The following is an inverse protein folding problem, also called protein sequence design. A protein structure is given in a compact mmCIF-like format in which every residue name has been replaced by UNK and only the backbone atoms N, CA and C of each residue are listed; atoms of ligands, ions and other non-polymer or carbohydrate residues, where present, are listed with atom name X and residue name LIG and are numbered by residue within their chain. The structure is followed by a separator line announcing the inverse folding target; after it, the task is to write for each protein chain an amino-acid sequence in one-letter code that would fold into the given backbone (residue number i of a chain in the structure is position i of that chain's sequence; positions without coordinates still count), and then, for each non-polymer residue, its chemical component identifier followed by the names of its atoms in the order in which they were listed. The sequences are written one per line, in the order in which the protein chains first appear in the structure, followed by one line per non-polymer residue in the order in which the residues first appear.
data_IF_518827478456
#
_entry.id   IF_518827478456
#
_cell.length_a   1.000
_cell.length_b   1.000
_cell.length_c   1.000
_cell.angle_alpha   90.00
_cell.angle_beta   90.00
_cell.angle_gamma   90.00
#
_symmetry.space_group_name_H-M   'P 1'
#
loop_
_entity.id
_entity.type
_entity.pdbx_description
1 polymer ?
#
# COMPACT_ATOMS: atom_id res chain seq x y z
N UNK A 1 6.67 14.19 30.46
CA UNK A 1 7.47 15.33 30.60
C UNK A 1 8.65 14.60 29.30
N UNK A 2 8.50 15.23 27.99
CA UNK A 2 9.08 14.55 26.76
C UNK A 2 8.29 16.31 26.08
N UNK A 3 9.21 16.96 26.09
CA UNK A 3 8.63 18.16 24.38
C UNK A 3 8.82 17.70 23.65
N UNK A 4 8.25 18.33 22.05
CA UNK A 4 8.72 18.46 20.70
C UNK A 4 8.88 17.31 20.04
N UNK A 5 8.45 17.67 18.42
CA UNK A 5 8.54 18.52 17.71
C UNK A 5 7.68 18.61 16.73
N UNK A 6 7.38 19.65 16.36
CA UNK A 6 6.40 19.87 14.88
C UNK A 6 7.52 19.55 13.62
N UNK A 7 6.61 18.80 12.85
CA UNK A 7 7.19 18.83 11.42
C UNK A 7 6.54 19.04 10.23
N UNK A 8 6.75 20.05 9.44
CA UNK A 8 6.40 20.98 8.20
C UNK A 8 6.31 19.49 7.40
N UNK A 9 5.40 20.04 6.12
CA UNK A 9 5.43 19.23 5.34
C UNK A 9 5.45 19.81 3.75
N UNK A 10 5.94 19.42 2.45
CA UNK A 10 6.15 20.46 1.56
C UNK A 10 6.13 19.31 0.53
N UNK A 11 5.23 20.07 -0.34
CA UNK A 11 4.37 18.95 -1.70
C UNK A 11 5.13 19.73 -3.38
N UNK A 12 5.24 19.49 -4.25
CA UNK A 12 5.41 19.37 -5.56
C UNK A 12 3.86 18.98 -6.28
N UNK A 13 3.39 19.84 -7.07
CA UNK A 13 2.46 19.94 -7.91
C UNK A 13 3.04 19.46 -9.30
N UNK A 14 2.52 18.24 -9.75
CA UNK A 14 2.61 17.90 -11.36
C UNK A 14 2.01 19.40 -12.08
N UNK A 15 2.65 20.16 -13.02
CA UNK A 15 1.61 20.72 -13.93
C UNK A 15 0.57 20.41 -14.79
N UNK A 16 -0.72 21.25 -14.39
CA UNK A 16 -2.10 20.25 -15.35
C UNK A 16 -1.56 20.49 -16.66
N UNK A 17 -2.79 19.86 -17.54
CA UNK A 17 -2.02 19.57 -18.87
C UNK A 17 -2.71 20.68 -19.50
N UNK A 18 -2.56 21.81 -19.70
CA UNK A 18 -2.95 22.92 -20.45
C UNK A 18 -3.57 22.33 -21.66
N UNK A 19 -4.66 23.20 -22.31
CA UNK A 19 -5.77 22.85 -23.02
C UNK A 19 -4.91 23.27 -24.41
N UNK A 20 -4.71 22.69 -25.66
CA UNK A 20 -4.27 22.67 -26.58
C UNK A 20 -4.54 24.12 -27.99
N UNK A 21 -3.96 25.17 -27.34
CA UNK A 21 -3.72 26.03 -28.45
C UNK A 21 -3.23 27.11 -28.48
N UNK A 22 -1.89 27.36 -29.09
CA UNK A 22 -0.95 28.65 -29.33
C UNK A 22 0.19 28.53 -30.31
N UNK A 23 0.20 28.35 -31.58
CA UNK A 23 1.55 28.57 -32.44
C UNK A 23 2.69 29.04 -32.02
N UNK A 24 3.68 28.64 -32.06
CA UNK A 24 5.22 29.74 -31.79
C UNK A 24 6.11 28.82 -32.59
N UNK A 25 6.69 29.26 -34.00
CA UNK A 25 7.78 29.06 -34.58
C UNK A 25 8.88 29.16 -33.54
N UNK A 26 9.44 28.04 -33.45
CA UNK A 26 11.38 27.88 -33.19
C UNK A 26 11.90 27.28 -34.00
N UNK A 27 13.28 27.73 -35.26
CA UNK A 27 14.26 26.75 -35.26
C UNK A 27 14.74 26.19 -35.18
N UNK A 28 15.40 24.97 -35.48
CA UNK A 28 16.37 24.00 -35.23
C UNK A 28 17.70 25.06 -34.93
N UNK A 29 18.27 24.28 -33.77
CA UNK A 29 19.32 24.31 -33.08
C UNK A 29 19.63 22.96 -32.68
N UNK A 30 21.03 22.22 -32.55
CA UNK A 30 21.16 21.04 -32.45
C UNK A 30 21.12 20.92 -30.90
N UNK A 31 20.55 20.29 -30.15
CA UNK A 31 20.78 19.50 -28.89
C UNK A 31 20.56 18.16 -28.48
N UNK A 32 20.92 17.13 -28.39
CA UNK A 32 20.45 15.67 -28.28
C UNK A 32 18.96 15.26 -27.73
N UNK A 33 18.05 14.74 -28.77
CA UNK A 33 16.99 14.14 -27.78
C UNK A 33 17.19 13.12 -27.14
N UNK A 34 17.03 14.00 -25.55
CA UNK A 34 16.10 13.07 -24.45
C UNK A 34 14.96 12.21 -24.30
N UNK A 35 15.41 10.67 -25.06
CA UNK A 35 13.85 9.88 -24.73
C UNK A 35 13.45 10.51 -23.37
N UNK A 36 12.62 10.82 -23.23
CA UNK A 36 11.90 10.58 -21.82
C UNK A 36 11.40 9.48 -22.15
N UNK A 37 11.74 8.41 -21.36
CA UNK A 37 11.44 7.14 -21.34
C UNK A 37 9.89 7.85 -20.01
N UNK A 38 8.96 8.04 -20.75
CA UNK A 38 7.10 7.59 -20.77
C UNK A 38 7.22 6.22 -20.14
N UNK A 39 7.71 5.48 -19.07
CA UNK A 39 7.54 4.17 -19.35
C UNK A 39 5.96 3.93 -19.08
N UNK A 40 5.47 3.33 -20.19
CA UNK A 40 4.52 3.28 -20.35
C UNK A 40 3.55 2.69 -18.95
N UNK A 41 2.53 3.00 -18.54
CA UNK A 41 1.69 2.55 -17.48
C UNK A 41 1.45 0.76 -18.00
N UNK A 42 2.23 -0.43 -17.55
CA UNK A 42 2.11 -1.31 -17.87
C UNK A 42 0.98 -1.73 -16.66
N UNK A 43 0.10 -1.48 -17.15
CA UNK A 43 -1.47 -2.16 -16.45
C UNK A 43 -0.49 -3.79 -15.70
N UNK A 44 -1.06 -4.41 -14.47
CA UNK A 44 -1.18 -5.44 -13.68
C UNK A 44 -1.55 -6.26 -14.35
N UNK A 45 -1.88 -6.19 -15.70
CA UNK A 45 -2.85 -7.38 -16.15
C UNK A 45 -2.23 -9.01 -16.21
N UNK A 46 -1.19 -9.29 -16.68
CA UNK A 46 -0.59 -10.40 -16.34
C UNK A 46 0.64 -10.83 -14.86
N UNK A 47 1.30 -11.68 -15.21
CA UNK A 47 2.44 -12.37 -13.62
C UNK A 47 3.71 -11.47 -14.55
N UNK A 48 4.49 -11.04 -14.09
CA UNK A 48 5.75 -10.76 -13.97
C UNK A 48 6.48 -12.05 -14.32
N UNK A 49 7.31 -12.27 -15.12
CA UNK A 49 8.18 -13.42 -15.43
C UNK A 49 8.76 -14.03 -14.08
N UNK A 50 8.22 -15.48 -14.06
CA UNK A 50 8.74 -16.17 -12.76
C UNK A 50 8.23 -15.52 -11.64
N UNK A 51 7.27 -14.99 -11.20
CA UNK A 51 5.89 -15.18 -10.35
C UNK A 51 4.91 -16.00 -9.90
N UNK A 52 4.95 -16.51 -8.83
CA UNK A 52 3.54 -17.68 -8.23
C UNK A 52 2.23 -16.80 -8.54
N UNK A 53 1.62 -17.40 -9.10
CA UNK A 53 0.20 -17.35 -9.19
C UNK A 53 -1.03 -17.77 -8.72
N UNK A 54 -1.81 -16.87 -7.94
CA UNK A 54 -2.85 -17.03 -7.22
C UNK A 54 -4.34 -16.73 -8.21
N UNK A 55 -5.08 -17.34 -7.89
CA UNK A 55 -6.58 -17.37 -8.21
C UNK A 55 -6.71 -17.47 -9.98
N UNK A 56 -7.96 -17.05 -10.30
CA UNK A 56 -8.15 -17.13 -11.29
C UNK A 56 -8.33 -18.70 -12.02
N UNK A 57 -8.45 -18.72 -13.60
CA UNK A 57 -8.13 -20.02 -14.07
C UNK A 57 -6.52 -20.52 -14.30
N UNK A 58 -5.98 -19.67 -14.60
CA UNK A 58 -3.96 -20.16 -14.21
C UNK A 58 -3.17 -19.90 -13.35
N UNK A 59 -3.61 -19.41 -11.79
CA UNK A 59 -3.56 -19.69 -10.50
C UNK A 59 -2.88 -20.98 -10.43
N UNK A 60 -1.43 -20.51 -10.00
CA UNK A 60 -0.99 -22.62 -9.37
C UNK A 60 -1.88 -22.82 -7.94
N UNK A 61 -1.72 -21.53 -7.07
CA UNK A 61 -2.24 -21.13 -5.97
C UNK A 61 -3.54 -21.06 -5.73
N UNK A 62 -5.10 -21.36 -4.98
CA UNK A 62 -5.50 -21.20 -4.81
C UNK A 62 -5.52 -19.92 -3.56
N UNK A 63 -4.84 -20.09 -2.63
CA UNK A 63 -5.09 -18.80 -1.89
C UNK A 63 -3.32 -18.01 -2.40
N UNK A 64 -3.88 -16.96 -1.00
CA UNK A 64 -2.39 -15.68 -1.42
C UNK A 64 -1.72 -16.73 -0.10
N UNK A 65 -1.86 -17.00 1.13
CA UNK A 65 -1.05 -17.93 1.85
C UNK A 65 -0.36 -18.96 1.25
N UNK A 66 -0.61 -19.77 0.39
CA UNK A 66 -0.25 -20.62 -0.08
C UNK A 66 0.93 -20.48 -1.48
N UNK A 67 0.55 -19.37 -1.55
CA UNK A 67 1.59 -18.90 -2.63
C UNK A 67 2.87 -18.31 -1.73
N UNK A 68 2.17 -17.48 -0.18
CA UNK A 68 3.73 -17.39 0.60
C UNK A 68 4.38 -17.99 1.02
N UNK A 69 3.61 -18.79 1.79
CA UNK A 69 4.37 -20.65 1.94
C UNK A 69 5.21 -21.32 1.40
N UNK A 70 4.76 -20.86 -0.12
CA UNK A 70 5.95 -21.26 -1.43
C UNK A 70 7.05 -20.74 -1.60
N UNK A 71 7.00 -19.80 -1.05
CA UNK A 71 8.59 -18.93 -1.31
C UNK A 71 9.42 -19.57 -0.34
N UNK A 72 10.84 -19.23 -1.05
CA UNK A 72 12.26 -19.51 -0.78
C UNK A 72 12.67 -18.86 -0.21
N UNK A 73 13.55 -19.11 1.15
CA UNK A 73 14.06 -18.38 1.76
C UNK A 73 15.65 -17.77 1.40
N UNK A 74 15.58 -17.22 -0.21
CA UNK A 74 16.82 -17.16 0.02
C UNK A 74 16.92 -15.47 -0.19
N UNK A 75 18.13 -14.84 -0.98
CA UNK A 75 18.30 -13.59 -0.97
C UNK A 75 18.29 -12.60 -2.35
N UNK A 76 17.31 -13.55 -3.68
CA UNK A 76 17.07 -13.46 -4.37
C UNK A 76 15.56 -13.15 -4.71
N UNK A 77 15.37 -11.67 -5.14
CA UNK A 77 13.58 -11.33 -5.22
C UNK A 77 12.71 -12.11 -5.81
N UNK A 78 11.95 -12.52 -5.37
CA UNK A 78 10.49 -13.05 -5.20
C UNK A 78 9.37 -12.11 -5.76
N UNK A 79 8.45 -12.89 -6.59
CA UNK A 79 7.02 -11.58 -6.83
C UNK A 79 5.90 -13.29 -6.95
N UNK A 80 4.79 -12.49 -5.89
CA UNK A 80 3.59 -13.23 -6.44
C UNK A 80 2.53 -12.06 -6.87
N UNK A 81 2.01 -12.46 -7.88
CA UNK A 81 0.90 -12.40 -8.72
C UNK A 81 -0.65 -12.57 -8.32
N UNK A 82 -1.38 -11.94 -7.73
CA UNK A 82 -3.08 -12.53 -7.69
C UNK A 82 -3.72 -12.32 -8.48
N UNK A 83 -4.53 -12.76 -9.36
CA UNK A 83 -5.71 -12.56 -10.20
C UNK A 83 -7.03 -12.44 -9.86
N UNK A 84 -7.21 -10.87 -10.05
CA UNK A 84 -8.74 -10.50 -9.48
C UNK A 84 -9.60 -11.31 -8.88
N UNK A 85 -10.44 -11.23 -7.64
CA UNK A 85 -11.10 -11.61 -6.70
C UNK A 85 -10.71 -11.17 -5.28
N UNK A 86 -12.20 -11.62 -4.73
CA UNK A 86 -11.43 -11.66 -2.84
C UNK A 86 -11.60 -12.46 -2.47
N UNK A 87 -10.20 -12.55 -1.85
CA UNK A 87 -9.63 -13.66 -0.90
C UNK A 87 -10.10 -13.66 0.58
N UNK A 88 -10.75 -14.09 1.12
CA UNK A 88 -11.12 -14.28 2.69
C UNK A 88 -10.46 -14.88 3.08
N UNK A 89 -9.06 -14.14 4.01
CA UNK A 89 -7.85 -14.83 4.62
C UNK A 89 -7.40 -14.16 4.86
N UNK A 90 -6.74 -14.69 6.66
CA UNK A 90 -5.26 -13.68 7.22
C UNK A 90 -4.34 -14.30 6.38
N UNK A 91 -3.22 -13.05 5.84
CA UNK A 91 -1.85 -13.62 5.13
C UNK A 91 -1.23 -13.01 6.10
N UNK A 92 -0.20 -14.02 6.48
CA UNK A 92 1.04 -14.04 7.24
C UNK A 92 2.01 -14.08 6.43
N UNK A 93 3.19 -12.75 6.53
CA UNK A 93 4.33 -12.93 5.62
C UNK A 93 5.44 -13.20 6.61
N UNK A 94 5.87 -14.34 7.29
CA UNK A 94 7.03 -14.16 7.98
C UNK A 94 8.60 -13.87 7.45
N UNK A 95 9.33 -13.64 8.08
CA UNK A 95 10.72 -12.81 7.52
C UNK A 95 11.64 -13.97 6.35
N UNK A 96 11.69 -12.62 5.59
CA UNK A 96 12.85 -13.49 4.52
C UNK A 96 13.87 -13.20 4.22
N UNK A 97 15.41 -13.53 3.84
CA UNK A 97 16.14 -12.85 3.47
C UNK A 97 16.31 -12.32 2.05
N UNK A 98 15.62 -12.10 1.36
CA UNK A 98 15.69 -11.20 -0.12
C UNK A 98 13.77 -10.42 0.15
N UNK A 99 14.19 -9.52 -1.16
CA UNK A 99 12.33 -8.93 -1.54
C UNK A 99 11.24 -9.61 -1.97
N UNK A 100 10.13 -9.55 -1.20
CA UNK A 100 9.21 -10.15 -1.81
C UNK A 100 8.20 -8.82 -2.65
N UNK A 101 7.77 -9.14 -3.51
CA UNK A 101 6.74 -8.24 -4.09
C UNK A 101 5.03 -9.05 -4.34
N UNK A 102 4.24 -8.45 -3.98
CA UNK A 102 3.16 -8.62 -4.16
C UNK A 102 2.17 -7.84 -5.07
N UNK A 103 1.79 -8.48 -6.55
CA UNK A 103 1.30 -7.23 -7.21
C UNK A 103 -0.45 -8.16 -7.48
N UNK A 104 -1.48 -7.38 -7.51
CA UNK A 104 -2.89 -7.20 -7.46
C UNK A 104 -2.81 -7.25 -9.29
N UNK A 105 -3.77 -7.86 -9.52
CA UNK A 105 -4.16 -7.61 -10.99
C UNK A 105 -5.18 -6.00 -10.80
N UNK A 106 -4.90 -5.28 -11.92
CA UNK A 106 -5.03 -4.02 -11.98
C UNK A 106 -4.83 -3.84 -13.32
N UNK A 107 -5.88 -2.54 -13.82
CA UNK A 107 -5.89 -2.28 -15.23
C UNK A 107 -4.82 -1.08 -15.33
N UNK A 108 -4.69 -0.16 -14.43
CA UNK A 108 -3.94 0.94 -13.74
C UNK A 108 -2.98 0.66 -12.77
N UNK A 109 -1.35 0.35 -12.35
CA UNK A 109 -0.56 0.45 -11.76
C UNK A 109 -0.25 1.76 -10.70
N UNK A 110 -1.17 2.90 -11.41
CA UNK A 110 -0.32 4.29 -10.82
C UNK A 110 -1.74 4.75 -9.70
N UNK A 111 -2.16 3.56 -9.64
CA UNK A 111 -3.92 4.13 -8.97
C UNK A 111 -4.00 3.42 -8.19
N UNK A 112 -4.95 3.04 -6.86
CA UNK A 112 -5.88 2.43 -6.09
C UNK A 112 -7.07 2.16 -6.96
N UNK A 113 -7.97 2.77 -7.88
CA UNK A 113 -9.16 3.24 -8.31
C UNK A 113 -9.33 1.49 -9.16
N UNK A 114 -8.32 1.22 -9.89
CA UNK A 114 -8.36 0.23 -10.89
C UNK A 114 -8.46 -1.15 -10.19
N UNK A 115 -8.07 -1.47 -8.76
CA UNK A 115 -7.55 -2.81 -8.24
C UNK A 115 -9.09 -3.51 -8.24
N UNK A 116 -8.40 -5.12 -8.69
CA UNK A 116 -9.64 -5.79 -8.65
C UNK A 116 -9.58 -6.82 -7.22
N UNK A 117 -8.28 -6.99 -7.02
CA UNK A 117 -7.72 -7.67 -6.01
C UNK A 117 -8.53 -7.46 -4.40
N UNK A 118 -8.69 -8.19 -3.23
CA UNK A 118 -9.26 -7.74 -1.99
C UNK A 118 -8.87 -8.71 -1.44
N UNK A 119 -7.92 -8.62 -0.44
CA UNK A 119 -7.72 -9.51 1.01
C UNK A 119 -8.58 -8.78 2.01
N UNK A 120 -9.31 -9.76 2.42
CA UNK A 120 -10.38 -9.49 3.34
C UNK A 120 -10.40 -10.33 4.61
N UNK A 121 -10.22 -10.26 5.86
CA UNK A 121 -10.25 -10.59 7.04
C UNK A 121 -11.22 -9.88 8.24
N UNK A 122 -11.20 -10.53 9.44
CA UNK A 122 -12.29 -9.74 10.69
C UNK A 122 -11.31 -10.67 11.85
N UNK A 123 -10.49 -9.72 12.33
CA UNK A 123 -10.40 -10.02 13.85
C UNK A 123 -10.26 -8.98 14.17
N UNK A 124 -9.98 -9.00 15.74
CA UNK A 124 -9.96 -7.87 16.22
C UNK A 124 -9.81 -8.24 17.80
N UNK A 125 -9.08 -7.75 18.68
CA UNK A 125 -8.71 -7.43 19.85
C UNK A 125 -9.65 -8.07 21.09
N UNK A 126 -10.83 -7.57 20.43
CA UNK A 126 -12.10 -7.88 21.65
C UNK A 126 -11.71 -10.08 21.78
N UNK A 127 -11.07 -10.30 20.60
CA UNK A 127 -10.92 -11.57 20.77
C UNK A 127 -9.30 -12.19 21.54
N UNK A 128 -9.27 -10.91 22.63
CA UNK A 128 -7.77 -11.23 23.47
C UNK A 128 -6.58 -11.31 22.41
N UNK A 129 -6.54 -10.63 21.46
CA UNK A 129 -5.44 -11.00 20.46
C UNK A 129 -4.42 -9.43 20.54
N UNK A 130 -3.29 -9.49 20.12
CA UNK A 130 -2.46 -8.29 20.08
C UNK A 130 -3.01 -7.76 18.89
N UNK A 131 -2.83 -6.34 18.16
CA UNK A 131 -2.81 -6.06 17.22
C UNK A 131 -2.07 -6.38 16.16
N UNK A 132 -0.84 -7.34 16.21
CA UNK A 132 -0.39 -7.61 14.83
C UNK A 132 -1.50 -8.81 14.83
N UNK A 133 -1.82 -9.59 15.78
CA UNK A 133 -2.43 -10.60 15.14
C UNK A 133 -4.00 -10.40 14.59
N UNK A 134 -4.43 -9.12 15.13
CA UNK A 134 -5.81 -8.79 14.08
C UNK A 134 -5.61 -8.51 12.63
N UNK A 135 -4.83 -8.26 12.28
CA UNK A 135 -4.33 -7.88 11.28
C UNK A 135 -4.47 -8.70 9.98
N UNK A 136 -5.32 -8.02 8.76
CA UNK A 136 -5.90 -9.04 7.75
C UNK A 136 -4.47 -9.47 7.05
N UNK A 137 -3.52 -8.36 6.96
CA UNK A 137 -2.19 -8.94 6.29
C UNK A 137 -0.99 -8.22 7.23
N UNK A 138 -0.05 -9.11 7.54
CA UNK A 138 0.65 -9.53 8.18
C UNK A 138 2.16 -9.53 7.71
N UNK A 139 2.77 -7.83 7.69
CA UNK A 139 3.91 -8.01 6.66
C UNK A 139 5.19 -7.79 7.77
N UNK A 140 5.67 -9.06 7.92
CA UNK A 140 7.02 -8.79 9.22
C UNK A 140 8.85 -9.08 7.89
N UNK A 141 8.37 -8.91 6.63
CA UNK A 141 10.19 -9.08 5.57
C UNK A 141 10.37 -8.13 5.49
N UNK A 142 11.44 -7.46 5.96
CA UNK A 142 12.05 -5.98 5.18
C UNK A 142 11.93 -6.47 3.59
N UNK A 143 12.17 -5.39 3.03
CA UNK A 143 11.73 -5.12 1.96
C UNK A 143 10.70 -5.50 0.62
N UNK A 144 9.38 -5.76 1.78
CA UNK A 144 8.47 -6.55 0.86
C UNK A 144 7.50 -4.80 0.49
N UNK A 145 7.60 -5.46 -0.95
CA UNK A 145 6.74 -4.30 -1.42
C UNK A 145 5.24 -5.33 -1.87
N UNK A 146 3.73 -4.04 -1.71
CA UNK A 146 2.41 -4.62 -2.29
C UNK A 146 2.16 -3.70 -3.09
N UNK A 147 1.68 -4.19 -4.52
CA UNK A 147 0.83 -3.32 -5.20
C UNK A 147 -0.14 -3.54 -5.57
N UNK A 148 -1.57 -2.57 -5.71
CA UNK A 148 -2.66 -2.50 -6.75
C UNK A 148 -3.44 -3.74 -5.69
N UNK A 149 -3.66 -3.84 -4.65
CA UNK A 149 -4.05 -4.96 -3.53
C UNK A 149 -4.85 -3.47 -2.31
N UNK A 150 -5.96 -4.16 -2.75
CA UNK A 150 -7.25 -3.82 -1.47
C UNK A 150 -6.88 -4.73 -0.39
N UNK A 151 -6.95 -3.97 0.88
CA UNK A 151 -6.48 -4.97 2.05
C UNK A 151 -7.73 -4.64 3.37
N UNK A 152 -8.42 -5.04 3.83
CA UNK A 152 -9.66 -4.47 4.67
C UNK A 152 -9.65 -5.65 5.56
N UNK A 153 -9.78 -4.90 7.03
CA UNK A 153 -10.40 -5.78 8.35
C UNK A 153 -11.79 -5.12 8.44
N UNK A 154 -12.79 -6.14 8.25
CA UNK A 154 -14.31 -6.21 8.55
C UNK A 154 -14.63 -6.58 9.57
N UNK A 155 -14.15 -6.28 10.90
CA UNK A 155 -14.66 -6.59 12.22
C UNK A 155 -15.77 -5.26 12.30
N UNK A 156 -15.01 -4.25 11.66
CA UNK A 156 -16.03 -2.38 11.99
C UNK A 156 -16.12 -1.95 13.06
N UNK A 157 -16.63 -1.59 13.98
CA UNK A 157 -17.31 -0.88 15.07
C UNK A 157 -16.98 -1.38 16.28
N UNK A 158 -15.77 -1.19 17.16
CA UNK A 158 -16.34 -1.59 19.36
C UNK A 158 -14.69 -1.91 19.82
N UNK A 159 -14.00 -1.97 18.83
CA UNK A 159 -12.73 -2.68 19.17
C UNK A 159 -11.46 -2.53 17.54
N UNK A 160 -10.21 -2.35 18.10
CA UNK A 160 -9.03 -2.25 17.15
C UNK A 160 -8.94 -3.57 16.45
N UNK A 161 -9.21 -3.11 15.43
CA UNK A 161 -9.21 -4.25 14.16
C UNK A 161 -8.17 -3.81 12.84
N UNK A 162 -6.95 -3.88 12.87
CA UNK A 162 -5.89 -3.98 12.18
C UNK A 162 -6.27 -4.44 10.74
N UNK A 163 -5.95 -3.72 9.27
CA UNK A 163 -6.14 -4.37 8.06
C UNK A 163 -4.90 -4.49 7.53
N UNK A 164 -3.46 -3.96 8.18
CA UNK A 164 -2.29 -4.09 7.16
C UNK A 164 -1.27 -3.60 8.62
N UNK A 165 -0.49 -4.83 9.58
CA UNK A 165 0.55 -4.93 9.96
C UNK A 165 1.74 -4.72 9.11
N UNK A 166 2.28 -3.55 9.17
CA UNK A 166 3.90 -3.19 8.64
C UNK A 166 4.85 -3.05 9.48
N UNK A 167 5.37 -4.10 9.38
CA UNK A 167 6.37 -4.73 10.85
C UNK A 167 7.46 -5.08 10.25
N UNK A 168 7.88 -5.20 9.40
CA UNK A 168 9.08 -5.19 8.69
C UNK A 168 9.88 -3.66 8.23
N UNK A 169 10.97 -3.42 7.96
CA UNK A 169 12.01 -2.09 7.72
C UNK A 169 11.82 -2.06 6.11
N UNK A 170 12.39 -1.39 5.06
CA UNK A 170 12.15 -0.74 4.07
C UNK A 170 10.50 -1.19 3.14
N UNK A 171 9.92 -1.42 3.77
CA UNK A 171 8.42 -1.78 2.99
C UNK A 171 8.25 -0.81 2.59
N UNK A 172 7.46 -1.26 1.08
CA UNK A 172 6.33 -0.17 0.42
C UNK A 172 5.05 -0.09 -0.34
N UNK A 173 3.86 0.48 -0.08
CA UNK A 173 2.39 0.17 -0.65
C UNK A 173 2.33 1.04 -1.80
N UNK A 174 1.98 0.54 -2.83
CA UNK A 174 1.82 1.14 -4.31
C UNK A 174 0.62 1.32 -4.44
N UNK A 175 -0.44 1.92 -4.99
CA UNK A 175 -1.93 1.97 -5.27
C UNK A 175 -2.49 1.36 -4.55
N UNK A 176 -2.15 0.71 -3.26
CA UNK A 176 -3.07 0.08 -2.61
C UNK A 176 -4.50 0.74 -1.65
N UNK A 177 -5.24 0.01 -1.71
CA UNK A 177 -6.22 0.57 -0.43
C UNK A 177 -6.94 -0.28 1.08
N UNK A 178 -6.64 0.48 1.68
CA UNK A 178 -6.34 -0.45 3.19
C UNK A 178 -7.74 0.35 4.11
N UNK A 179 -8.42 -0.49 4.76
CA UNK A 179 -9.79 0.22 4.52
C UNK A 179 -9.95 -0.74 6.01
N UNK A 180 -10.43 -0.43 7.06
CA UNK A 180 -11.01 -0.67 8.71
C UNK A 180 -12.12 0.30 9.56
N UNK A 181 -11.66 -0.04 10.40
CA UNK A 181 -12.57 0.77 11.39
C UNK A 181 -11.26 1.66 12.41
N UNK A 182 -11.32 0.46 13.82
CA UNK A 182 -10.51 1.36 14.56
C UNK A 182 -8.73 0.62 14.57
N UNK A 183 -7.88 1.33 14.07
CA UNK A 183 -6.53 0.75 14.33
C UNK A 183 -5.70 0.21 12.60
N UNK A 184 -6.66 0.60 11.54
CA UNK A 184 -7.08 0.24 10.20
C UNK A 184 -5.12 -0.04 9.62
N UNK A 185 -4.07 0.79 10.37
CA UNK A 185 -3.10 0.47 10.24
C UNK A 185 -1.66 0.55 11.14
N UNK A 186 -1.00 -0.32 11.38
CA UNK A 186 -0.07 -0.41 12.31
C UNK A 186 1.24 0.12 11.90
N UNK A 187 2.05 0.57 12.39
CA UNK A 187 3.35 1.15 11.04
C UNK A 187 4.23 1.73 12.66
N UNK A 188 4.52 0.27 13.94
CA UNK A 188 4.98 0.90 14.91
C UNK A 188 6.78 0.82 14.57
N UNK A 189 7.39 -0.19 13.53
CA UNK A 189 8.52 -0.39 14.07
C UNK A 189 8.85 -0.24 12.11
N UNK A 190 10.27 -0.21 11.58
CA UNK A 190 10.62 -0.17 10.54
C UNK A 190 10.52 1.08 9.46
N UNK A 191 10.48 1.35 8.58
CA UNK A 191 10.74 2.66 7.09
C UNK A 191 9.26 1.82 6.95
N UNK A 192 8.44 2.67 5.95
CA UNK A 192 7.23 2.32 5.79
C UNK A 192 7.00 2.96 4.64
N UNK A 193 6.66 3.32 3.19
CA UNK A 193 6.28 3.81 2.55
C UNK A 193 5.04 3.82 1.87
N UNK A 194 4.05 5.12 1.63
CA UNK A 194 2.64 4.82 1.10
C UNK A 194 2.54 5.32 0.10
N UNK A 195 2.47 5.00 -1.22
CA UNK A 195 2.35 5.86 -2.54
C UNK A 195 1.13 5.67 -3.16
N UNK A 196 0.48 6.68 -3.87
CA UNK A 196 -1.05 6.66 -4.31
C UNK A 196 -1.94 5.28 -3.44
N UNK A 197 -1.67 5.49 -2.19
CA UNK A 197 -2.20 4.28 -1.90
C UNK A 197 -3.60 5.63 -0.76
N UNK A 198 -4.65 4.61 -0.79
CA UNK A 198 -5.97 5.15 -0.14
C UNK A 198 -6.11 4.80 1.30
N UNK A 199 -6.46 5.10 2.18
CA UNK A 199 -6.09 4.67 3.96
C UNK A 199 -7.59 5.34 4.13
N UNK A 200 -8.14 4.06 4.99
CA UNK A 200 -10.07 4.71 5.67
C UNK A 200 -9.59 4.11 7.20
N UNK A 201 -10.28 4.46 7.91
CA UNK A 201 -10.36 4.02 9.44
C UNK A 201 -10.90 5.29 10.29
N UNK A 202 -11.04 4.91 11.71
CA UNK A 202 -11.31 6.03 12.73
C UNK A 202 -9.94 5.41 13.81
N UNK A 203 -9.16 6.65 13.27
CA UNK A 203 -7.85 6.37 14.32
C UNK A 203 -6.82 5.74 14.25
N UNK A 204 -6.28 6.36 13.03
CA UNK A 204 -5.21 5.72 12.69
C UNK A 204 -3.54 5.87 13.07
N UNK A 205 -2.88 4.43 13.67
CA UNK A 205 -1.40 5.03 14.65
C UNK A 205 -0.44 4.73 13.85
N UNK A 206 -0.16 5.81 13.07
CA UNK A 206 1.10 6.55 12.28
C UNK A 206 1.49 6.95 13.36
N UNK A 207 2.79 6.44 13.45
CA UNK A 207 3.71 7.04 14.19
C UNK A 207 5.48 7.24 13.29
N UNK A 208 5.63 8.23 12.52
CA UNK A 208 6.22 8.36 11.38
C UNK A 208 7.80 8.97 12.21
N UNK A 209 8.83 8.14 12.56
CA UNK A 209 10.16 8.75 12.58
C UNK A 209 10.93 8.79 11.54
N UNK A 210 11.21 10.21 11.21
CA UNK A 210 11.82 10.65 9.82
C UNK A 210 11.54 10.26 8.72
N UNK A 211 10.47 10.51 8.15
CA UNK A 211 10.05 10.19 6.49
C UNK A 211 10.88 11.27 6.03
N UNK A 212 11.20 10.89 4.77
CA UNK A 212 11.43 11.95 3.92
C UNK A 212 10.47 11.62 2.84
N UNK A 213 8.78 12.46 2.58
CA UNK A 213 7.83 12.55 2.58
C UNK A 213 7.60 13.43 0.71
N UNK A 214 7.13 12.98 0.12
CA UNK A 214 6.40 13.64 -0.96
C UNK A 214 5.33 12.83 -1.18
N UNK A 215 4.04 13.03 -0.96
CA UNK A 215 2.82 13.30 -1.95
C UNK A 215 1.76 13.98 -1.58
N UNK A 216 1.08 14.82 -2.65
CA UNK A 216 0.13 15.38 -2.94
C UNK A 216 -1.49 15.08 -2.16
N UNK A 217 -2.40 16.10 -1.71
CA UNK A 217 -3.91 15.91 -1.24
C UNK A 217 -4.63 17.02 -1.87
N UNK A 218 -5.26 16.64 -2.81
CA UNK A 218 -6.33 17.07 -3.87
C UNK A 218 -7.80 16.50 -3.90
N UNK A 219 -8.85 16.55 -3.97
CA UNK A 219 -9.78 17.57 -3.22
C UNK A 219 -11.38 16.51 -3.67
N UNK A 220 -11.72 15.88 -2.03
CA UNK A 220 -13.56 16.80 -1.62
C UNK A 220 -13.78 15.74 -1.06
N UNK A 221 -13.56 15.87 0.43
CA UNK A 221 -14.43 15.28 1.15
C UNK A 221 -14.15 15.70 3.11
N UNK A 222 -14.60 16.51 3.48
CA UNK A 222 -13.98 17.48 4.88
C UNK A 222 -13.31 16.12 5.97
N UNK A 223 -12.13 16.10 6.28
CA UNK A 223 -11.66 14.86 7.04
C UNK A 223 -12.03 16.24 8.34
N UNK A 224 -13.01 16.52 8.76
CA UNK A 224 -12.75 17.33 10.36
C UNK A 224 -12.35 16.26 11.41
N UNK A 225 -10.83 16.81 11.64
CA UNK A 225 -10.27 16.89 12.63
C UNK A 225 -10.75 17.54 13.83
N UNK A 226 -11.41 16.81 14.34
CA UNK A 226 -11.89 17.80 15.91
C UNK A 226 -10.55 17.04 16.45
N UNK A 227 -9.64 16.99 17.36
CA UNK A 227 -9.24 16.70 18.28
C UNK A 227 -10.44 17.16 19.55
N UNK A 228 -10.75 15.96 20.03
CA UNK A 228 -11.53 16.18 21.67
C UNK A 228 -10.34 15.32 22.50
N UNK A 229 -9.75 16.49 22.51
CA UNK A 229 -8.90 16.60 24.28
C UNK A 229 -10.18 16.53 25.28
N UNK A 230 -10.71 15.38 26.11
CA UNK A 230 -11.69 15.20 26.85
C UNK A 230 -10.14 15.45 28.09
N UNK A 231 -10.28 16.12 28.94
CA UNK A 231 -9.32 16.42 30.15
C UNK A 231 -10.18 15.85 30.95
N UNK A 232 -9.71 14.84 31.81
CA UNK A 232 -9.62 14.45 33.12
C UNK A 232 -9.33 15.00 33.93
N UNK A 233 -9.93 16.03 34.68
CA UNK A 233 -9.45 16.34 36.07
C UNK A 233 -9.45 15.41 37.17
#
# INVERSE_FOLDING_TARGET
MYLSTSAFIVCLAAPKPLSLTTFIRLTMHSSSILFSLFGSALALTSPPPGALTVGGSEGKFSTVQAAVDALQNTTARQSIFIYSGTYEEQVYIAKHNGPISIYGQASDDSSYHTNTVTLSFGLSQAFNLSNDLTATLRAHSPDFNLYNVNVENTYGKGSQAVAVSAYGTEQAYYGCKLTGFQDTLLTQRGRHYFVNTYIEGKEVFLKLRKARSLTDMHRRHRLHFRPVFRGLV
#
